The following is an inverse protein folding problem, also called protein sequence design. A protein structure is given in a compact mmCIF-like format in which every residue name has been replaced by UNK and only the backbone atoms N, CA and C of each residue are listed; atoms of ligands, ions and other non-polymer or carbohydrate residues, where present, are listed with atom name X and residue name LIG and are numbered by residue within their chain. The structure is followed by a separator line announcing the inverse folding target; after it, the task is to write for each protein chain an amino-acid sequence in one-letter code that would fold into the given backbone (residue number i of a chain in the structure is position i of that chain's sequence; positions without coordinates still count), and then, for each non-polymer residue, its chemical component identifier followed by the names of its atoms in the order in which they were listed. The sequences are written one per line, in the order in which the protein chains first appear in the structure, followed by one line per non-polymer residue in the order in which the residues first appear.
data_IF_094217358133
#
_entry.id   IF_094217358133
#
_cell.length_a   1.000
_cell.length_b   1.000
_cell.length_c   1.000
_cell.angle_alpha   90.00
_cell.angle_beta   90.00
_cell.angle_gamma   90.00
#
_symmetry.space_group_name_H-M   'P 1'
#
loop_
_entity.id
_entity.type
_entity.pdbx_description
1 polymer ?
#
# COMPACT_ATOMS: atom_id res chain seq x y z
N UNK A 1 -44.52 -37.08 34.52
CA UNK A 1 -44.45 -36.60 33.06
C UNK A 1 -43.37 -35.68 33.02
N UNK A 2 -41.98 -36.33 33.27
CA UNK A 2 -40.76 -35.44 33.41
C UNK A 2 -40.25 -35.31 31.65
N UNK A 3 -40.50 -34.22 31.45
CA UNK A 3 -39.96 -33.60 29.89
C UNK A 3 -38.32 -33.22 30.51
N UNK A 4 -37.32 -34.33 30.36
CA UNK A 4 -35.84 -33.92 30.04
C UNK A 4 -35.71 -33.16 28.97
N UNK A 5 -35.10 -32.24 29.46
CA UNK A 5 -34.77 -30.60 28.62
C UNK A 5 -33.62 -31.01 27.86
N UNK A 6 -33.74 -31.80 26.67
CA UNK A 6 -32.44 -31.56 25.59
C UNK A 6 -32.39 -30.78 24.32
N UNK A 7 -32.23 -30.00 24.96
CA UNK A 7 -31.41 -28.47 25.06
C UNK A 7 -30.79 -28.20 25.69
N UNK A 8 -29.24 -27.64 25.30
CA UNK A 8 -28.97 -26.85 24.03
C UNK A 8 -27.40 -26.90 23.79
N UNK A 9 -26.62 -28.41 23.19
CA UNK A 9 -25.98 -28.88 23.05
C UNK A 9 -25.03 -28.23 21.65
N UNK A 10 -25.95 -27.96 20.66
CA UNK A 10 -25.60 -27.22 19.51
C UNK A 10 -25.91 -26.18 19.00
N UNK A 11 -26.27 -25.26 20.16
CA UNK A 11 -26.16 -23.36 19.73
C UNK A 11 -25.00 -22.75 20.43
N UNK A 12 -25.06 -23.61 21.44
CA UNK A 12 -23.22 -23.21 22.38
C UNK A 12 -21.72 -23.46 21.52
N UNK A 13 -21.73 -24.75 20.15
CA UNK A 13 -20.47 -24.25 19.66
C UNK A 13 -20.39 -23.56 18.20
N UNK A 14 -22.41 -23.01 17.97
CA UNK A 14 -21.88 -22.22 16.96
C UNK A 14 -21.13 -20.52 16.88
N UNK A 15 -21.42 -20.27 18.28
CA UNK A 15 -20.18 -18.92 18.55
C UNK A 15 -18.73 -18.60 19.08
N UNK A 16 -18.74 -19.87 19.36
CA UNK A 16 -16.86 -21.09 19.58
C UNK A 16 -16.56 -20.87 17.85
N UNK A 17 -17.21 -21.60 16.89
CA UNK A 17 -16.70 -21.57 15.70
C UNK A 17 -16.75 -20.37 14.81
N UNK A 18 -17.03 -19.40 15.18
CA UNK A 18 -17.24 -18.10 14.18
C UNK A 18 -16.15 -17.24 15.18
N UNK A 19 -15.92 -16.76 16.41
CA UNK A 19 -14.68 -16.28 16.98
C UNK A 19 -13.80 -17.26 16.67
N UNK A 20 -13.53 -18.69 16.03
CA UNK A 20 -11.84 -19.46 15.50
C UNK A 20 -11.44 -19.05 14.74
N UNK A 21 -12.79 -19.05 13.82
CA UNK A 21 -12.68 -18.44 12.00
C UNK A 21 -12.06 -16.81 12.06
N UNK A 22 -12.36 -16.25 13.01
CA UNK A 22 -12.14 -15.03 12.59
C UNK A 22 -10.77 -14.80 13.20
N UNK A 23 -9.90 -15.52 13.88
CA UNK A 23 -8.61 -15.59 14.61
C UNK A 23 -8.02 -16.34 13.68
N UNK A 24 -8.58 -17.33 12.84
CA UNK A 24 -7.30 -17.85 11.60
C UNK A 24 -7.31 -17.22 10.42
N UNK A 25 -8.09 -16.02 10.19
CA UNK A 25 -8.11 -15.43 9.35
C UNK A 25 -6.98 -14.14 8.78
N UNK A 26 -6.22 -13.78 9.42
CA UNK A 26 -5.02 -12.80 9.53
C UNK A 26 -3.79 -13.08 9.15
N UNK A 27 -3.35 -14.45 8.87
CA UNK A 27 -2.20 -14.98 8.79
C UNK A 27 -1.49 -14.90 7.30
N UNK A 28 -1.44 -13.11 6.88
CA UNK A 28 -1.21 -13.27 5.24
C UNK A 28 -0.96 -11.88 5.18
N UNK A 29 -1.24 -10.74 6.26
CA UNK A 29 -0.82 -9.01 6.15
C UNK A 29 0.92 -9.12 6.17
N UNK A 30 1.56 -9.51 4.98
CA UNK A 30 2.99 -8.63 5.32
C UNK A 30 2.82 -7.18 4.53
N UNK A 31 3.52 -6.00 5.63
CA UNK A 31 3.77 -5.02 4.86
C UNK A 31 4.88 -5.10 3.94
N UNK A 32 4.49 -4.47 2.54
CA UNK A 32 5.88 -4.88 2.05
C UNK A 32 7.10 -3.83 2.43
N UNK A 33 8.24 -4.22 2.58
CA UNK A 33 9.29 -3.86 3.12
C UNK A 33 10.31 -3.08 1.49
N UNK A 34 10.59 -1.71 1.51
CA UNK A 34 11.10 -1.53 0.23
C UNK A 34 12.31 -1.03 0.46
N UNK A 35 13.70 -1.48 0.08
CA UNK A 35 14.95 -1.20 0.35
C UNK A 35 15.54 0.02 -0.31
N UNK A 36 16.53 1.39 0.11
CA UNK A 36 17.62 1.80 -0.53
C UNK A 36 17.33 1.17 -2.24
N UNK A 37 17.24 1.38 -3.24
CA UNK A 37 17.60 0.59 -4.40
C UNK A 37 16.70 0.16 -4.86
N UNK A 38 15.77 -0.43 -4.77
CA UNK A 38 14.53 -1.04 -4.99
C UNK A 38 13.52 -0.04 -6.14
N UNK A 39 14.10 0.97 -6.73
CA UNK A 39 13.27 1.98 -7.65
C UNK A 39 14.67 2.99 -8.12
N UNK A 40 14.52 3.40 -9.28
CA UNK A 40 15.37 4.29 -9.64
C UNK A 40 14.38 5.38 -10.44
N UNK A 41 14.47 6.80 -10.05
CA UNK A 41 14.06 7.57 -11.27
C UNK A 41 14.45 7.94 -12.72
N UNK A 42 13.65 7.83 -13.95
CA UNK A 42 13.96 7.75 -14.87
C UNK A 42 13.42 9.08 -15.84
N UNK A 43 12.78 9.71 -15.43
CA UNK A 43 12.74 11.15 -15.99
C UNK A 43 12.00 12.16 -14.70
N UNK A 44 12.45 13.41 -15.47
CA UNK A 44 11.73 14.84 -14.54
C UNK A 44 11.44 15.90 -15.15
N UNK A 45 10.75 16.45 -15.22
CA UNK A 45 10.31 17.38 -16.03
C UNK A 45 9.16 18.86 -15.25
N UNK A 46 10.18 19.65 -14.96
CA UNK A 46 10.07 20.90 -13.86
C UNK A 46 9.30 22.43 -14.52
N UNK A 47 8.78 22.12 -15.80
CA UNK A 47 8.31 23.17 -16.42
C UNK A 47 6.50 22.65 -16.48
N UNK A 48 5.76 23.62 -16.76
CA UNK A 48 3.90 23.58 -16.21
C UNK A 48 3.75 22.07 -17.48
N UNK A 49 3.64 21.01 -17.12
CA UNK A 49 2.78 20.37 -16.03
C UNK A 49 4.13 19.90 -15.34
N UNK A 50 4.25 20.08 -13.88
CA UNK A 50 5.46 19.26 -13.04
C UNK A 50 5.37 17.89 -13.45
N UNK A 51 6.30 16.63 -12.98
CA UNK A 51 5.71 15.32 -13.53
C UNK A 51 7.04 14.67 -13.26
N UNK A 52 6.60 13.25 -13.12
CA UNK A 52 8.46 12.62 -13.06
C UNK A 52 8.24 11.20 -12.82
N UNK A 53 9.41 10.22 -13.20
CA UNK A 53 8.96 8.90 -13.84
C UNK A 53 10.10 8.41 -13.12
N UNK A 54 9.78 6.89 -12.61
CA UNK A 54 10.58 5.96 -12.15
C UNK A 54 10.20 4.76 -12.38
N UNK A 55 11.15 4.03 -12.48
CA UNK A 55 11.12 2.53 -12.75
C UNK A 55 11.35 1.66 -11.35
N UNK A 56 10.37 0.74 -11.31
CA UNK A 56 10.32 -0.48 -10.43
C UNK A 56 11.68 -1.50 -10.34
N UNK A 57 12.29 -1.92 -9.58
CA UNK A 57 13.60 -2.83 -9.42
C UNK A 57 13.27 -3.85 -8.61
N UNK A 58 12.17 -3.82 -8.21
CA UNK A 58 11.54 -5.47 -7.29
C UNK A 58 9.95 -5.24 -7.93
N UNK A 59 9.66 -6.43 -7.18
CA UNK A 59 7.65 -6.18 -7.55
C UNK A 59 7.46 -5.19 -6.51
N UNK A 60 6.39 -4.95 -6.78
CA UNK A 60 5.46 -4.06 -6.05
C UNK A 60 4.26 -4.55 -5.70
N UNK A 61 3.44 -4.73 -3.97
CA UNK A 61 2.34 -5.57 -4.29
C UNK A 61 1.14 -4.45 -4.00
N UNK A 62 0.07 -5.00 -4.31
CA UNK A 62 -1.21 -3.97 -4.10
C UNK A 62 -1.14 -3.51 -2.32
N UNK A 63 -1.38 -2.43 -2.25
CA UNK A 63 -1.43 -1.62 -0.94
C UNK A 63 -0.48 -1.01 -0.86
N UNK A 64 1.03 -1.50 -1.48
CA UNK A 64 2.08 -0.75 -1.00
C UNK A 64 1.75 1.25 -1.32
N UNK A 65 2.57 1.85 -0.77
CA UNK A 65 2.67 3.10 -0.52
C UNK A 65 3.83 3.76 -0.64
N UNK A 66 3.94 4.65 -1.30
CA UNK A 66 5.70 5.30 -1.77
C UNK A 66 5.14 7.07 -1.59
N UNK A 67 6.22 7.73 -0.60
CA UNK A 67 6.08 8.84 -0.87
C UNK A 67 7.01 9.56 -1.47
N UNK A 68 7.22 10.91 -1.94
CA UNK A 68 8.08 11.58 -2.86
C UNK A 68 8.30 12.82 -2.02
N UNK A 69 8.77 13.64 -1.96
CA UNK A 69 8.93 14.72 -0.91
C UNK A 69 10.04 15.55 -1.85
N UNK A 70 9.92 16.76 -1.84
CA UNK A 70 11.01 17.56 -1.96
C UNK A 70 11.45 18.14 -0.48
N UNK A 71 10.95 18.00 0.34
CA UNK A 71 11.83 18.41 1.81
C UNK A 71 13.38 18.31 1.81
N UNK A 72 13.85 19.48 1.82
CA UNK A 72 15.36 19.54 1.81
C UNK A 72 15.94 18.52 2.98
N UNK A 73 16.98 18.07 2.50
CA UNK A 73 18.16 16.91 3.59
C UNK A 73 18.89 17.74 4.36
N UNK A 74 18.54 17.71 5.78
CA UNK A 74 19.17 18.57 6.84
C UNK A 74 19.87 17.61 7.91
N UNK A 75 21.50 16.89 7.83
CA UNK A 75 21.68 16.10 8.92
C UNK A 75 21.16 14.94 9.60
N UNK A 76 20.44 13.98 8.86
CA UNK A 76 19.78 12.80 8.99
C UNK A 76 18.15 12.77 9.06
N UNK A 77 17.95 13.74 8.68
CA UNK A 77 16.42 14.10 8.67
C UNK A 77 15.94 14.65 7.27
N UNK A 78 14.63 14.89 7.15
CA UNK A 78 13.71 16.07 5.95
C UNK A 78 13.59 17.15 7.13
N UNK A 79 13.50 17.94 6.40
CA UNK A 79 12.93 19.23 6.51
C UNK A 79 11.34 19.01 6.85
N UNK A 80 10.09 19.81 7.49
CA UNK A 80 8.72 19.46 7.93
C UNK A 80 8.10 20.47 6.74
N UNK A 81 8.11 21.52 6.56
CA UNK A 81 7.58 22.15 5.52
C UNK A 81 7.07 22.31 4.20
N UNK A 82 7.12 21.25 3.27
CA UNK A 82 7.46 20.95 1.98
C UNK A 82 6.37 19.84 1.50
N UNK A 83 6.55 19.84 -0.20
CA UNK A 83 5.03 19.16 -0.41
C UNK A 83 5.66 17.71 -0.25
N UNK A 84 4.40 16.85 -0.25
CA UNK A 84 4.41 15.66 -0.17
C UNK A 84 3.52 14.83 -0.84
N UNK A 85 3.53 13.47 -2.31
CA UNK A 85 3.01 13.03 -2.86
C UNK A 85 3.05 11.52 -2.47
N UNK A 86 2.16 11.35 -2.42
CA UNK A 86 1.65 9.77 -2.40
C UNK A 86 0.83 8.95 -2.99
N UNK A 87 1.99 8.05 -3.81
CA UNK A 87 1.79 7.17 -4.98
C UNK A 87 0.97 5.80 -3.77
N UNK A 88 0.08 5.71 -4.23
CA UNK A 88 -0.70 4.54 -3.84
C UNK A 88 -0.72 3.94 -4.47
N UNK A 89 -0.36 2.05 -4.99
CA UNK A 89 -0.77 0.79 -5.46
C UNK A 89 -1.91 -0.18 -5.33
N UNK A 90 -2.59 0.32 -6.11
CA UNK A 90 -4.15 -0.65 -5.66
C UNK A 90 -4.06 -2.18 -6.52
N UNK A 91 -2.63 -2.10 -6.96
CA UNK A 91 -2.29 -3.42 -8.11
C UNK A 91 -1.16 -4.30 -7.69
N UNK A 92 -0.67 -5.31 -7.44
CA UNK A 92 0.56 -6.15 -8.17
C UNK A 92 1.13 -5.28 -9.53
N UNK A 93 2.40 -5.03 -9.44
CA UNK A 93 2.89 -4.21 -10.15
C UNK A 93 4.60 -5.14 -10.22
N UNK A 94 4.99 -5.37 -11.43
CA UNK A 94 5.86 -5.92 -11.70
C UNK A 94 7.30 -5.90 -11.76
N UNK A 95 8.71 -5.78 -11.32
CA UNK A 95 9.87 -5.22 -11.51
C UNK A 95 9.90 -4.78 -13.14
N UNK A 96 10.93 -4.10 -13.13
CA UNK A 96 10.81 -3.41 -14.94
C UNK A 96 9.92 -2.51 -15.10
N UNK A 97 8.84 -2.37 -14.09
CA UNK A 97 7.96 -1.74 -14.80
C UNK A 97 8.11 0.05 -14.64
N UNK A 98 7.52 0.69 -15.45
CA UNK A 98 8.19 2.25 -15.39
C UNK A 98 6.38 2.60 -14.92
N UNK A 99 6.80 3.97 -13.76
CA UNK A 99 5.72 4.76 -13.50
C UNK A 99 5.60 6.17 -13.59
N UNK A 100 4.97 6.60 -13.86
CA UNK A 100 4.60 7.92 -14.29
C UNK A 100 3.55 8.67 -13.07
N UNK A 101 4.65 9.38 -12.50
CA UNK A 101 3.52 10.74 -11.92
C UNK A 101 3.54 11.81 -12.14
N UNK A 102 2.40 12.55 -12.85
CA UNK A 102 1.68 13.56 -13.46
C UNK A 102 0.73 14.63 -11.75
N UNK A 103 1.53 15.64 -12.13
CA UNK A 103 0.73 16.67 -11.16
C UNK A 103 -0.58 17.45 -11.74
N UNK A 104 -1.59 17.15 -12.03
CA UNK A 104 -2.66 17.44 -12.91
C UNK A 104 -3.53 18.29 -12.06
N UNK A 105 -3.00 19.64 -12.05
CA UNK A 105 -4.06 21.01 -11.96
C UNK A 105 -5.27 20.25 -10.30
N UNK A 106 -4.65 19.66 -9.59
CA UNK A 106 -5.27 19.85 -8.39
C UNK A 106 -5.55 18.55 -7.54
N UNK A 107 -4.82 17.63 -8.29
CA UNK A 107 -4.41 16.16 -7.88
C UNK A 107 -3.26 15.40 -8.31
N UNK A 108 -2.66 14.30 -7.66
CA UNK A 108 -1.79 13.66 -8.29
C UNK A 108 -2.39 12.44 -8.81
N UNK A 109 -1.92 11.98 -10.20
CA UNK A 109 -2.30 11.06 -10.75
C UNK A 109 -0.84 10.06 -11.27
N UNK A 110 -1.25 8.62 -11.13
CA UNK A 110 -0.14 7.64 -10.94
C UNK A 110 -0.87 6.74 -12.40
N UNK A 111 -0.04 6.91 -13.58
CA UNK A 111 0.30 5.83 -14.92
C UNK A 111 1.06 5.23 -14.26
N UNK A 112 0.94 3.77 -14.94
CA UNK A 112 1.85 2.76 -15.09
C UNK A 112 1.56 1.83 -16.47
N UNK A 113 2.81 2.24 -16.81
CA UNK A 113 3.43 2.12 -17.82
C UNK A 113 3.21 2.77 -19.17
N UNK A 114 3.95 2.52 -19.92
CA UNK A 114 3.76 3.85 -21.34
C UNK A 114 3.15 2.75 -22.64
#
# INVERSE_FOLDING_TARGET
MNKTLTIDRQRRWRWLALAVGLLIGTSGLTAQTLNPGDSAFTGYHSDDDDDFSFITLTNIVSGTVIKFTDNGWISGSLYINEGTITATFTQDVDCGTEIYVDFQGGGTGLRVGG
#
